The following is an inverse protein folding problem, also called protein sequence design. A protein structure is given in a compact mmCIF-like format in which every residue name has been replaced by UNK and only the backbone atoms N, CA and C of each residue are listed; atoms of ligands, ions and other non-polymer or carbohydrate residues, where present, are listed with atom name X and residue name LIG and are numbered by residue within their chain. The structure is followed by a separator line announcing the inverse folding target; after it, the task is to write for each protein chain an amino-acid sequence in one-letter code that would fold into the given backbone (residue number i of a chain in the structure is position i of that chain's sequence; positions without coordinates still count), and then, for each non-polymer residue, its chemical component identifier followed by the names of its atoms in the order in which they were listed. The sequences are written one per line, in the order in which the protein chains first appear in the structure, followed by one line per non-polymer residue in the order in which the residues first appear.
data_IF_145950675317
#
_entry.id   IF_145950675317
#
_cell.length_a   1.000
_cell.length_b   1.000
_cell.length_c   1.000
_cell.angle_alpha   90.00
_cell.angle_beta   90.00
_cell.angle_gamma   90.00
#
_symmetry.space_group_name_H-M   'P 1'
#
loop_
_entity.id
_entity.type
_entity.pdbx_description
1 polymer ?
#
# COMPACT_ATOMS: atom_id res chain seq x y z
N UNK A 1 -20.75 -15.60 32.76
CA UNK A 1 -21.76 -14.21 31.82
C UNK A 1 -20.21 -14.34 30.81
N UNK A 2 -20.55 -14.27 30.08
CA UNK A 2 -19.65 -13.81 28.51
C UNK A 2 -19.87 -12.49 28.19
N UNK A 3 -18.79 -11.67 28.43
CA UNK A 3 -18.92 -10.73 27.79
C UNK A 3 -19.20 -10.81 26.63
N UNK A 4 -20.32 -9.77 25.85
CA UNK A 4 -20.32 -9.50 24.43
C UNK A 4 -19.21 -8.70 23.77
N UNK A 5 -18.49 -9.70 23.04
CA UNK A 5 -17.45 -8.51 22.38
C UNK A 5 -18.12 -8.22 21.18
N UNK A 6 -18.72 -6.91 21.37
CA UNK A 6 -19.17 -6.16 20.17
C UNK A 6 -17.89 -5.82 18.57
N UNK A 7 -18.49 -6.78 17.94
CA UNK A 7 -17.87 -6.41 16.74
C UNK A 7 -18.83 -5.64 16.17
N UNK A 8 -18.17 -4.47 16.04
CA UNK A 8 -18.97 -2.79 16.08
C UNK A 8 -18.15 -1.78 15.58
N UNK A 9 -17.10 -1.71 15.13
CA UNK A 9 -16.22 -0.35 14.51
C UNK A 9 -14.89 -0.89 14.51
N UNK A 10 -14.96 -1.69 12.85
CA UNK A 10 -13.89 -1.72 11.98
C UNK A 10 -14.58 -0.97 10.55
N UNK A 11 -15.08 0.02 10.50
CA UNK A 11 -14.55 0.88 9.02
C UNK A 11 -13.47 0.13 8.62
N UNK A 12 -12.84 -0.54 7.48
CA UNK A 12 -12.09 -1.33 7.05
C UNK A 12 -11.83 -0.40 5.87
N UNK A 13 -10.59 0.58 5.93
CA UNK A 13 -10.33 1.52 5.14
C UNK A 13 -10.47 1.37 3.80
N UNK A 14 -10.36 0.06 3.59
CA UNK A 14 -10.20 -0.49 2.20
C UNK A 14 -11.53 -0.15 1.26
N UNK A 15 -12.26 -0.02 2.01
CA UNK A 15 -13.86 0.04 1.81
C UNK A 15 -13.93 1.39 1.08
N UNK A 16 -13.50 2.71 1.28
CA UNK A 16 -13.76 4.25 1.17
C UNK A 16 -12.57 4.56 -0.21
N UNK A 17 -12.15 3.19 -1.21
CA UNK A 17 -10.91 3.79 -2.12
C UNK A 17 -11.39 3.04 -3.59
N UNK A 18 -12.73 2.44 -3.74
CA UNK A 18 -13.31 2.28 -4.72
C UNK A 18 -14.47 3.13 -5.58
N UNK A 19 -14.87 4.11 -4.21
CA UNK A 19 -16.08 4.47 -4.97
C UNK A 19 -16.83 5.65 -3.91
N UNK A 20 -16.93 6.71 -4.87
CA UNK A 20 -18.32 7.71 -3.99
C UNK A 20 -19.03 7.20 -3.68
N UNK A 21 -19.72 6.01 -3.90
CA UNK A 21 -20.81 5.13 -3.53
C UNK A 21 -20.14 4.34 -2.67
N UNK A 22 -19.43 4.14 -1.80
CA UNK A 22 -18.65 3.27 -0.92
C UNK A 22 -19.52 1.69 -0.26
N UNK A 23 -18.91 0.42 -0.94
CA UNK A 23 -19.74 -0.64 -0.49
C UNK A 23 -20.33 -1.02 0.84
N UNK A 24 -21.59 -0.95 0.84
CA UNK A 24 -22.45 -0.82 1.88
C UNK A 24 -22.34 -2.29 2.84
N UNK A 25 -23.20 -2.31 4.04
CA UNK A 25 -23.67 -3.52 4.67
C UNK A 25 -24.31 -4.49 3.90
N UNK A 26 -25.45 -3.33 3.55
CA UNK A 26 -26.64 -3.84 2.71
C UNK A 26 -25.82 -4.67 1.47
N UNK A 27 -25.42 -4.24 0.57
CA UNK A 27 -24.21 -4.84 -0.50
C UNK A 27 -23.57 -6.11 -0.02
N UNK A 28 -23.17 -5.72 1.07
CA UNK A 28 -22.33 -7.05 1.76
C UNK A 28 -23.58 -8.32 2.41
N UNK A 29 -24.46 -7.95 2.57
CA UNK A 29 -25.81 -8.86 2.55
C UNK A 29 -26.63 -9.39 1.29
N UNK A 30 -26.24 -8.47 0.62
CA UNK A 30 -26.93 -9.25 -0.70
C UNK A 30 -25.92 -10.12 -1.27
N UNK A 31 -24.76 -10.06 -1.22
CA UNK A 31 -23.88 -10.99 -1.62
C UNK A 31 -23.51 -12.36 -1.07
N UNK A 32 -24.01 -11.85 0.46
CA UNK A 32 -24.26 -13.28 1.36
C UNK A 32 -24.92 -14.52 0.59
N UNK A 33 -26.31 -13.47 -0.21
CA UNK A 33 -27.33 -14.73 -0.55
C UNK A 33 -26.84 -15.74 -1.35
N UNK A 34 -25.63 -15.34 -1.98
CA UNK A 34 -25.66 -15.89 -3.59
C UNK A 34 -24.40 -17.93 -2.94
N UNK A 35 -24.31 -18.61 -3.58
CA UNK A 35 -23.28 -19.50 -3.64
C UNK A 35 -22.35 -19.23 -3.76
N UNK A 36 -21.09 -20.05 -3.13
CA UNK A 36 -19.86 -19.35 -3.28
C UNK A 36 -19.55 -19.93 -4.88
N UNK A 37 -20.40 -20.86 -5.26
CA UNK A 37 -20.05 -21.03 -7.14
C UNK A 37 -20.38 -19.88 -7.82
N UNK A 38 -21.82 -19.15 -7.66
CA UNK A 38 -21.95 -18.43 -8.16
C UNK A 38 -21.31 -17.06 -8.16
N UNK A 39 -20.81 -17.06 -6.87
CA UNK A 39 -19.86 -15.76 -6.60
C UNK A 39 -18.72 -15.73 -7.31
N UNK A 40 -18.26 -17.07 -7.93
CA UNK A 40 -17.23 -16.79 -8.67
C UNK A 40 -17.36 -16.49 -10.18
N UNK A 41 -18.65 -17.09 -10.44
CA UNK A 41 -19.23 -17.02 -12.01
C UNK A 41 -19.11 -15.52 -11.69
N UNK A 42 -19.97 -14.41 -10.74
CA UNK A 42 -19.73 -13.38 -11.18
C UNK A 42 -18.66 -12.94 -11.30
N UNK A 43 -17.63 -13.00 -9.80
CA UNK A 43 -16.52 -12.68 -10.31
C UNK A 43 -15.23 -13.06 -11.94
N UNK A 44 -15.46 -13.93 -11.73
CA UNK A 44 -15.00 -14.13 -13.29
C UNK A 44 -14.95 -13.24 -14.47
N UNK A 45 -17.04 -13.17 -14.22
CA UNK A 45 -18.13 -12.23 -15.02
C UNK A 45 -17.10 -10.45 -15.22
N UNK A 46 -17.17 -10.25 -14.00
CA UNK A 46 -16.49 -8.81 -13.91
C UNK A 46 -15.34 -8.64 -14.28
N UNK A 47 -14.53 -9.59 -13.86
CA UNK A 47 -13.25 -9.41 -14.62
C UNK A 47 -13.09 -9.65 -16.42
N UNK A 48 -13.72 -10.36 -16.41
CA UNK A 48 -13.83 -10.72 -18.27
C UNK A 48 -14.14 -9.09 -18.65
N UNK A 49 -14.91 -8.48 -18.35
CA UNK A 49 -15.87 -6.96 -18.31
C UNK A 49 -14.77 -5.75 -18.24
N UNK A 50 -14.12 -5.91 -17.30
CA UNK A 50 -13.00 -5.23 -16.32
C UNK A 50 -11.46 -5.30 -16.44
N UNK A 51 -11.08 -4.80 -17.37
CA UNK A 51 -9.47 -5.09 -17.04
C UNK A 51 -8.85 -4.40 -15.84
N UNK A 52 -9.25 -3.75 -15.21
CA UNK A 52 -8.55 -3.39 -14.07
C UNK A 52 -9.06 -3.89 -12.98
N UNK A 53 -10.10 -4.40 -13.07
CA UNK A 53 -10.64 -5.99 -11.91
C UNK A 53 -9.82 -7.28 -11.91
N UNK A 54 -9.40 -7.42 -13.99
CA UNK A 54 -8.67 -8.49 -13.38
C UNK A 54 -7.24 -8.36 -12.76
N UNK A 55 -6.92 -7.44 -13.24
CA UNK A 55 -5.58 -6.96 -12.43
C UNK A 55 -5.20 -6.97 -11.37
N UNK A 56 -6.39 -6.53 -10.49
CA UNK A 56 -6.73 -6.29 -9.42
C UNK A 56 -7.01 -8.12 -8.50
N UNK A 57 -7.75 -8.92 -8.76
CA UNK A 57 -7.86 -10.25 -9.21
C UNK A 57 -6.38 -10.68 -8.97
N UNK A 58 -5.50 -10.52 -10.00
CA UNK A 58 -4.78 -11.39 -10.00
C UNK A 58 -3.55 -10.74 -9.50
N UNK A 59 -3.10 -9.43 -9.09
CA UNK A 59 -2.31 -9.20 -8.44
C UNK A 59 -2.23 -9.53 -6.74
N UNK A 60 -3.77 -9.05 -6.44
CA UNK A 60 -3.90 -8.98 -4.96
C UNK A 60 -4.54 -10.19 -4.54
N UNK A 61 -4.93 -11.75 -5.14
CA UNK A 61 -5.78 -12.42 -4.94
C UNK A 61 -4.78 -13.93 -5.20
N UNK A 62 -4.70 -13.98 -6.90
CA UNK A 62 -4.25 -15.13 -7.25
C UNK A 62 -3.22 -15.54 -7.75
N UNK A 63 -2.38 -13.99 -7.61
CA UNK A 63 -0.40 -14.39 -7.21
C UNK A 63 -0.01 -15.12 -6.66
N UNK A 64 0.76 -16.08 -6.78
CA UNK A 64 1.71 -16.78 -5.02
C UNK A 64 2.23 -15.36 -4.95
N UNK A 65 2.64 -15.84 -3.26
CA UNK A 65 3.21 -14.77 -2.57
C UNK A 65 4.76 -14.49 -2.98
N UNK A 66 5.49 -15.54 -3.21
CA UNK A 66 6.57 -15.71 -3.70
C UNK A 66 6.45 -14.47 -5.28
N UNK A 67 5.90 -14.66 -6.20
CA UNK A 67 5.87 -14.22 -7.70
C UNK A 67 5.30 -12.75 -7.55
N UNK A 68 4.93 -12.21 -6.12
CA UNK A 68 4.29 -10.65 -6.34
C UNK A 68 5.04 -9.80 -6.76
N UNK A 69 6.75 -9.56 -6.36
CA UNK A 69 7.43 -8.89 -6.39
C UNK A 69 7.75 -8.30 -7.73
N UNK A 70 7.90 -9.39 -8.75
CA UNK A 70 8.38 -9.49 -10.26
C UNK A 70 7.09 -8.64 -10.44
N UNK A 71 5.81 -9.10 -10.42
CA UNK A 71 4.46 -9.29 -10.82
C UNK A 71 4.26 -7.41 -10.97
N UNK A 72 3.99 -7.36 -9.98
CA UNK A 72 3.98 -5.48 -9.24
C UNK A 72 5.11 -4.44 -10.40
N UNK A 73 6.52 -5.19 -10.30
CA UNK A 73 7.21 -3.88 -10.85
C UNK A 73 7.13 -4.67 -12.36
N UNK A 74 6.59 -5.84 -12.98
CA UNK A 74 6.18 -5.46 -14.66
C UNK A 74 4.56 -4.43 -14.66
N UNK A 75 4.17 -4.80 -13.55
CA UNK A 75 2.77 -4.06 -13.67
C UNK A 75 3.16 -2.12 -13.54
N UNK A 76 3.31 -1.88 -12.71
CA UNK A 76 4.07 -0.31 -12.47
C UNK A 76 4.63 0.29 -13.82
N UNK A 77 5.67 -0.62 -13.94
CA UNK A 77 6.41 -0.14 -15.42
C UNK A 77 5.65 0.07 -16.80
N UNK A 78 4.57 -0.92 -17.16
CA UNK A 78 3.77 -0.77 -18.20
C UNK A 78 2.43 -0.57 -18.03
N UNK A 79 2.31 0.32 -16.95
CA UNK A 79 0.92 1.58 -16.17
C UNK A 79 1.94 2.78 -16.81
N UNK A 80 2.88 3.27 -15.94
CA UNK A 80 3.64 4.20 -16.33
C UNK A 80 3.78 4.35 -17.57
N UNK A 81 4.15 3.65 -18.46
CA UNK A 81 4.41 3.55 -20.42
C UNK A 81 3.18 3.60 -21.11
N UNK A 82 2.29 3.49 -20.58
CA UNK A 82 0.79 3.37 -21.04
C UNK A 82 -0.06 4.37 -20.24
N UNK A 83 0.58 5.32 -20.17
CA UNK A 83 -0.21 6.23 -19.18
C UNK A 83 -1.10 7.14 -19.94
N UNK A 84 -2.36 7.11 -19.76
CA UNK A 84 -3.89 8.41 -20.36
C UNK A 84 -2.92 9.49 -20.43
N UNK A 85 -3.58 10.47 -21.34
CA UNK A 85 -3.43 12.34 -21.20
C UNK A 85 -4.88 12.14 -20.00
N UNK A 86 -4.27 12.62 -18.76
CA UNK A 86 -5.58 12.92 -18.22
C UNK A 86 -6.37 14.18 -18.54
N UNK A 87 -7.34 14.62 -18.56
CA UNK A 87 -8.37 15.79 -18.72
C UNK A 87 -8.92 16.36 -17.28
N UNK A 88 -8.64 15.71 -16.48
CA UNK A 88 -9.44 16.19 -15.13
C UNK A 88 -8.95 15.53 -14.05
N UNK A 89 -8.67 16.28 -12.86
CA UNK A 89 -8.38 15.38 -11.65
C UNK A 89 -8.97 14.24 -10.96
N UNK A 90 -10.32 14.02 -11.63
CA UNK A 90 -11.27 12.62 -11.24
C UNK A 90 -10.41 11.44 -12.25
N UNK A 91 -10.30 11.82 -13.37
CA UNK A 91 -9.24 10.74 -14.14
C UNK A 91 -8.07 10.67 -13.28
N UNK A 92 -7.13 11.17 -12.66
CA UNK A 92 -5.68 11.24 -11.73
C UNK A 92 -6.05 10.16 -10.72
N UNK A 93 -7.17 10.67 -10.19
CA UNK A 93 -7.21 10.49 -9.29
C UNK A 93 -7.78 8.68 -9.06
N UNK A 94 -9.07 8.56 -9.87
CA UNK A 94 -9.03 7.06 -10.92
C UNK A 94 -7.57 5.71 -10.80
N UNK A 95 -6.90 6.85 -11.83
CA UNK A 95 -5.59 6.11 -11.97
C UNK A 95 -4.95 5.72 -11.41
N UNK A 96 -4.33 6.76 -10.26
CA UNK A 96 -4.05 6.61 -8.96
C UNK A 96 -4.39 5.87 -8.21
N UNK A 97 -5.84 5.65 -7.83
CA UNK A 97 -6.27 4.71 -7.16
C UNK A 97 -6.09 2.95 -7.97
N UNK A 98 -6.29 2.98 -9.03
CA UNK A 98 -5.86 1.63 -9.96
C UNK A 98 -4.55 1.25 -9.81
N UNK A 99 -3.65 1.91 -9.97
CA UNK A 99 -2.35 1.92 -9.60
C UNK A 99 -2.15 1.62 -8.15
N UNK A 100 -2.80 2.32 -7.26
CA UNK A 100 -2.72 1.37 -5.74
C UNK A 100 -2.75 0.41 -5.86
N UNK A 101 -4.04 -0.94 -6.32
CA UNK A 101 -4.61 -1.65 -6.31
C UNK A 101 -3.70 -2.83 -6.92
N UNK A 102 -3.03 -2.34 -7.99
CA UNK A 102 -2.63 -2.98 -8.98
C UNK A 102 -0.85 -3.02 -8.61
N UNK A 103 -0.50 -2.25 -7.74
CA UNK A 103 0.97 -2.54 -7.59
C UNK A 103 1.26 -2.53 -6.03
N UNK A 104 0.32 -1.57 -5.13
CA UNK A 104 0.99 -1.20 -3.35
C UNK A 104 -0.06 -2.25 -2.42
N UNK A 105 -1.18 -2.28 -2.78
CA UNK A 105 -2.31 -3.18 -2.27
C UNK A 105 -1.60 -5.06 -2.18
N UNK A 106 -0.93 -5.76 -3.43
CA UNK A 106 -0.24 -6.57 -3.10
C UNK A 106 1.18 -7.11 -2.30
N UNK A 107 1.56 -6.13 -2.18
CA UNK A 107 2.88 -5.95 -1.45
C UNK A 107 2.74 -6.21 0.27
N UNK A 108 1.12 -5.89 0.36
CA UNK A 108 1.04 -6.31 2.01
C UNK A 108 0.72 -7.89 2.25
N UNK A 109 0.89 -8.80 0.90
CA UNK A 109 0.47 -10.06 1.16
C UNK A 109 2.69 -10.75 0.51
N UNK A 110 3.45 -10.22 0.37
CA UNK A 110 4.42 -11.16 0.17
C UNK A 110 4.96 -11.38 0.89
N UNK A 111 5.70 -12.74 0.37
CA UNK A 111 6.08 -13.80 1.53
C UNK A 111 7.16 -13.32 2.68
N UNK A 112 7.46 -13.33 3.81
CA UNK A 112 8.35 -13.06 4.61
C UNK A 112 9.88 -13.14 4.58
N UNK A 113 10.14 -14.10 3.38
CA UNK A 113 11.49 -13.92 3.41
C UNK A 113 12.20 -13.03 1.86
N UNK A 114 11.14 -12.37 1.13
CA UNK A 114 11.29 -11.47 0.25
C UNK A 114 11.37 -10.00 0.63
N UNK A 115 11.30 -9.89 2.20
CA UNK A 115 11.47 -8.59 2.32
C UNK A 115 12.31 -7.50 2.03
N UNK A 116 13.24 -7.90 2.29
CA UNK A 116 14.62 -6.75 1.69
C UNK A 116 14.74 -6.48 -0.28
N UNK A 117 14.01 -7.28 -0.62
CA UNK A 117 13.78 -7.13 -2.29
C UNK A 117 12.33 -5.79 -2.36
N UNK A 118 11.37 -6.24 -1.61
CA UNK A 118 10.42 -5.89 -2.05
C UNK A 118 10.69 -3.90 -1.26
N UNK A 119 11.30 -3.90 0.05
CA UNK A 119 12.00 -2.97 0.50
C UNK A 119 12.75 -2.21 -0.31
N UNK A 120 13.58 -2.93 -1.44
CA UNK A 120 14.47 -2.07 -1.98
C UNK A 120 13.48 -1.46 -3.63
N UNK A 121 12.53 -2.52 -3.84
CA UNK A 121 11.40 -1.81 -4.65
C UNK A 121 10.84 -0.60 -4.45
N UNK A 122 10.01 -0.73 -3.14
CA UNK A 122 9.17 0.54 -3.17
C UNK A 122 10.56 1.87 -2.90
N UNK A 123 11.03 1.81 -2.26
CA UNK A 123 12.62 2.45 -1.94
C UNK A 123 12.41 3.17 -3.64
N UNK A 124 12.66 2.09 -4.70
CA UNK A 124 12.65 2.75 -6.25
C UNK A 124 11.63 3.71 -6.53
N UNK A 125 10.24 3.01 -6.30
CA UNK A 125 9.49 3.65 -6.69
C UNK A 125 9.27 5.34 -6.01
N UNK A 126 9.44 5.26 -4.81
CA UNK A 126 9.67 6.39 -4.26
C UNK A 126 10.33 7.77 -4.48
N UNK A 127 11.82 7.01 -5.06
CA UNK A 127 12.95 7.90 -6.02
C UNK A 127 11.93 7.89 -7.49
N UNK A 128 11.61 7.49 -7.65
CA UNK A 128 10.45 7.50 -9.43
C UNK A 128 9.45 8.02 -9.16
N UNK A 129 8.92 8.52 -7.63
CA UNK A 129 8.42 9.60 -7.75
C UNK A 129 7.36 10.54 -8.27
N UNK A 130 8.81 11.35 -8.84
CA UNK A 130 8.90 12.62 -9.73
C UNK A 130 8.35 12.56 -11.12
N UNK A 131 8.08 10.97 -11.60
CA UNK A 131 7.77 10.63 -13.14
C UNK A 131 6.22 10.22 -13.08
N UNK A 132 5.92 9.88 -11.85
CA UNK A 132 4.37 9.68 -11.56
C UNK A 132 4.38 11.24 -11.32
N UNK A 133 4.60 12.33 -10.72
CA UNK A 133 4.44 13.73 -10.75
C UNK A 133 3.84 14.28 -12.06
N UNK A 134 5.43 14.29 -12.99
CA UNK A 134 4.87 14.76 -14.39
C UNK A 134 4.23 14.44 -15.35
N UNK A 135 3.65 13.44 -15.05
CA UNK A 135 2.03 12.45 -15.45
C UNK A 135 1.12 13.12 -15.28
N UNK A 136 0.84 13.13 -13.78
CA UNK A 136 -0.10 13.88 -13.36
C UNK A 136 -0.68 15.03 -13.11
N UNK A 137 0.32 15.52 -13.11
CA UNK A 137 0.21 17.91 -12.65
C UNK A 137 -0.62 18.04 -11.82
N UNK A 138 -1.05 17.18 -10.98
CA UNK A 138 -1.84 17.91 -9.80
C UNK A 138 -1.29 17.47 -8.23
N UNK A 139 -2.36 18.44 -7.11
CA UNK A 139 -1.40 17.70 -6.22
C UNK A 139 -2.27 16.72 -5.59
N UNK A 140 -2.56 16.19 -6.48
CA UNK A 140 -3.26 14.91 -5.73
C UNK A 140 -2.44 13.46 -5.68
N UNK A 141 -1.28 13.60 -5.92
CA UNK A 141 -0.05 12.84 -5.84
C UNK A 141 0.56 12.48 -4.36
N UNK A 142 -0.06 13.53 -3.77
CA UNK A 142 -0.02 13.04 -2.12
C UNK A 142 -0.84 12.01 -1.71
N UNK A 143 -1.73 11.35 -2.35
CA UNK A 143 -2.01 10.05 -1.79
C UNK A 143 -1.05 9.16 -2.54
N UNK A 144 -0.22 8.99 -3.43
CA UNK A 144 0.18 7.85 -3.56
C UNK A 144 1.94 7.95 -2.59
N UNK A 145 2.04 9.09 -2.75
CA UNK A 145 2.96 9.24 -1.69
C UNK A 145 2.98 8.59 -0.40
N UNK A 146 1.75 9.02 0.26
CA UNK A 146 1.58 8.31 2.06
C UNK A 146 1.64 6.54 1.37
N UNK A 147 0.67 6.57 0.60
CA UNK A 147 0.23 4.87 0.37
C UNK A 147 1.92 3.98 0.23
N UNK A 148 3.03 4.47 -0.65
CA UNK A 148 4.60 4.32 -0.57
C UNK A 148 5.28 4.29 0.83
N UNK A 149 4.74 5.00 1.76
CA UNK A 149 5.89 5.00 3.22
C UNK A 149 4.93 4.37 3.60
N UNK A 150 3.28 4.38 3.69
CA UNK A 150 3.15 3.42 4.66
C UNK A 150 3.16 1.63 4.51
N UNK A 151 3.23 1.40 3.31
CA UNK A 151 3.58 -0.05 2.90
C UNK A 151 5.08 -0.36 3.48
N UNK A 152 6.18 0.97 3.32
CA UNK A 152 7.52 0.37 3.61
C UNK A 152 7.18 0.09 5.08
N UNK A 153 6.71 1.32 5.64
CA UNK A 153 6.71 0.98 7.01
C UNK A 153 6.04 -0.56 7.81
N UNK A 154 5.02 -0.72 7.02
CA UNK A 154 4.55 -1.72 7.35
C UNK A 154 5.54 -2.68 6.64
N UNK A 155 6.35 -3.28 5.91
CA UNK A 155 7.63 -4.01 5.91
C UNK A 155 8.34 -4.04 6.84
N UNK A 156 9.01 -3.26 7.02
CA UNK A 156 9.77 -3.18 7.98
C UNK A 156 9.58 -3.44 9.14
N UNK A 157 7.86 -2.91 9.47
CA UNK A 157 7.61 -3.47 10.77
C UNK A 157 7.18 -5.03 11.22
N UNK A 158 6.74 -5.64 10.08
CA UNK A 158 6.07 -7.28 9.83
C UNK A 158 7.32 -7.82 9.88
N UNK A 159 8.40 -7.53 9.33
CA UNK A 159 9.60 -8.50 9.24
C UNK A 159 10.30 -8.79 10.55
N UNK A 160 9.85 -8.04 11.67
CA UNK A 160 10.69 -7.82 12.80
C UNK A 160 9.95 -7.95 14.02
N UNK A 161 9.31 -8.81 14.39
CA UNK A 161 8.79 -9.04 15.64
C UNK A 161 9.82 -8.97 16.88
N UNK A 162 10.00 -8.46 17.65
CA UNK A 162 11.02 -8.49 18.90
C UNK A 162 12.07 -8.00 18.77
N UNK A 163 12.57 -7.51 18.11
CA UNK A 163 14.08 -7.09 17.50
C UNK A 163 14.60 -5.30 17.52
N UNK A 164 14.09 -4.51 18.25
CA UNK A 164 14.10 -2.94 17.83
C UNK A 164 15.74 -2.49 17.74
N UNK A 165 16.77 -2.95 17.83
CA UNK A 165 17.94 -2.81 17.28
C UNK A 165 18.12 -3.01 15.59
N UNK A 166 17.80 -3.80 15.32
CA UNK A 166 17.59 -4.49 13.94
C UNK A 166 16.59 -3.37 13.49
N UNK A 167 15.47 -3.03 13.60
CA UNK A 167 14.21 -2.13 13.15
C UNK A 167 15.45 -0.68 13.41
N UNK A 168 16.16 -0.73 14.25
CA UNK A 168 16.96 0.80 14.20
C UNK A 168 18.19 0.77 13.23
N UNK A 169 18.55 -0.83 13.00
CA UNK A 169 20.10 -0.35 12.05
C UNK A 169 19.22 -0.58 9.99
N UNK A 170 18.11 -1.26 10.19
CA UNK A 170 17.20 -1.02 9.05
C UNK A 170 16.77 0.12 8.44
N UNK A 171 16.00 0.73 9.62
CA UNK A 171 15.79 2.27 9.46
C UNK A 171 16.62 3.24 8.89
N UNK A 172 18.09 3.09 9.64
CA UNK A 172 19.64 3.85 9.68
C UNK A 172 19.69 3.62 8.10
N UNK A 173 19.58 2.58 7.49
CA UNK A 173 19.87 2.24 5.99
C UNK A 173 19.30 2.49 5.47
N UNK A 174 18.08 2.48 5.44
CA UNK A 174 17.14 3.02 4.59
C UNK A 174 17.12 4.23 4.34
N UNK A 175 16.80 5.48 5.76
CA UNK A 175 17.25 6.98 5.63
C UNK A 175 18.71 7.16 5.17
N UNK A 176 19.33 6.45 5.27
CA UNK A 176 21.30 6.83 4.53
C UNK A 176 21.01 6.51 2.58
N UNK A 177 19.89 5.99 2.32
CA UNK A 177 19.83 5.33 0.95
C UNK A 177 18.90 6.67 0.22
N UNK A 178 18.45 7.49 0.94
CA UNK A 178 17.10 7.80 0.80
C UNK A 178 17.11 9.52 0.58
N UNK A 179 18.25 9.75 0.85
CA UNK A 179 19.12 11.32 0.81
C UNK A 179 18.24 12.60 0.80
N UNK A 180 16.84 12.38 1.30
CA UNK A 180 15.57 13.37 1.53
C UNK A 180 15.36 13.76 2.92
N UNK A 181 15.42 14.82 3.00
CA UNK A 181 15.01 15.14 4.50
C UNK A 181 13.30 15.33 5.23
N UNK A 182 12.83 15.42 3.27
CA UNK A 182 11.19 14.77 3.13
C UNK A 182 10.88 13.28 3.96
N UNK A 183 11.70 12.57 3.30
CA UNK A 183 11.25 11.12 3.32
C UNK A 183 11.27 11.14 5.28
N UNK A 184 12.83 11.84 6.01
CA UNK A 184 13.00 11.69 7.28
C UNK A 184 11.74 12.06 8.18
N UNK A 185 10.85 13.37 7.88
CA UNK A 185 9.41 13.59 8.17
C UNK A 185 8.60 12.63 8.30
N UNK A 186 8.12 12.47 6.88
CA UNK A 186 6.91 11.00 6.69
C UNK A 186 7.10 10.02 7.54
N UNK A 187 8.79 9.66 7.77
CA UNK A 187 8.29 8.30 8.58
C UNK A 187 8.17 8.61 10.09
N UNK A 188 8.90 10.39 10.48
CA UNK A 188 8.61 10.40 12.29
C UNK A 188 7.04 10.95 11.94
N UNK A 189 6.74 11.25 10.89
CA UNK A 189 5.18 11.39 11.22
C UNK A 189 3.91 9.51 11.67
N UNK A 190 4.61 9.22 10.72
CA UNK A 190 4.59 7.66 11.12
C UNK A 190 4.33 6.44 12.25
N UNK A 191 5.28 7.01 12.61
CA UNK A 191 5.82 6.46 13.96
C UNK A 191 4.87 6.65 15.02
N UNK A 192 4.16 7.78 15.25
CA UNK A 192 3.76 8.37 15.98
C UNK A 192 2.07 7.84 16.18
N UNK A 193 1.98 6.63 15.15
CA UNK A 193 0.68 5.88 15.08
C UNK A 193 1.03 4.64 15.29
N UNK A 194 2.31 4.23 16.02
CA UNK A 194 2.81 3.35 16.49
C UNK A 194 2.10 2.69 17.68
N UNK A 195 1.62 1.51 18.02
CA UNK A 195 0.88 1.04 18.93
C UNK A 195 1.91 0.75 19.83
N UNK A 196 2.89 -0.16 19.99
CA UNK A 196 4.43 -0.35 20.78
C UNK A 196 4.91 0.77 20.91
N UNK A 197 4.65 1.17 21.98
CA UNK A 197 5.50 2.61 23.63
C UNK A 197 7.22 2.36 23.34
N UNK A 198 7.84 1.04 23.24
CA UNK A 198 9.33 0.85 23.23
C UNK A 198 9.62 0.90 21.42
N UNK A 199 9.28 0.00 20.48
CA UNK A 199 9.31 0.79 19.56
C UNK A 199 9.21 1.99 18.95
N UNK A 200 8.25 2.60 19.36
CA UNK A 200 7.64 3.87 19.20
C UNK A 200 8.79 4.99 19.81
N UNK A 201 9.44 4.81 20.84
CA UNK A 201 10.61 5.57 21.37
C UNK A 201 12.11 5.44 20.83
N UNK A 202 12.26 4.40 20.46
CA UNK A 202 13.44 3.96 19.82
C UNK A 202 13.66 4.21 18.55
N UNK A 203 12.67 4.33 17.65
CA UNK A 203 12.32 4.68 16.02
C UNK A 203 12.57 6.24 16.47
N UNK A 204 11.68 7.25 17.26
CA UNK A 204 11.70 8.18 17.19
C UNK A 204 13.00 8.71 17.72
N UNK A 205 13.60 8.42 18.48
CA UNK A 205 15.17 8.80 18.59
C UNK A 205 16.03 8.58 17.76
N UNK A 206 16.15 7.77 17.04
CA UNK A 206 16.52 7.13 15.59
C UNK A 206 16.31 8.54 14.84
N UNK A 207 15.13 8.28 14.43
CA UNK A 207 14.89 9.55 13.17
C UNK A 207 15.31 10.82 13.66
N UNK A 208 15.17 11.40 14.91
CA UNK A 208 15.43 12.80 15.39
C UNK A 208 17.05 12.97 15.54
N UNK A 209 17.71 11.56 15.75
CA UNK A 209 19.12 11.68 15.21
C UNK A 209 19.48 12.55 14.09
N UNK A 210 19.00 11.32 12.94
CA UNK A 210 19.34 11.76 11.57
C UNK A 210 18.45 12.98 11.21
N UNK A 211 17.57 13.35 11.30
CA UNK A 211 17.09 14.89 10.94
C UNK A 211 18.05 15.77 11.25
N UNK A 212 18.39 15.97 12.65
CA UNK A 212 19.46 16.71 13.25
C UNK A 212 20.61 16.88 12.59
N UNK A 213 21.30 15.44 12.56
CA UNK A 213 22.53 15.61 11.31
C UNK A 213 22.35 16.09 10.25
N UNK A 214 21.34 16.13 9.28
CA UNK A 214 21.00 16.41 8.01
C UNK A 214 20.49 17.96 7.89
#
# INVERSE_FOLDING_TARGET
MMKKVMVDSVSVPWQLLCDEHGFTREHYNQLKKFSPETLREIIAEIASCHPSTSVLLRNKWLTPPEDIPEQVACEFERRIQNSPSFRSEKEVESWLNELFFAVIAPLYRVAPGQSEQVESFVLQLIAEQERVWELILTNDGYSWHCALYDILFHLVLRNMEDQPEHQRQRITKILNEFDTRRGAEEIKFRIQYLQDEEQKRVLSELVNVLISKR
#
